data_IF_485282749393
#
_entry.id   IF_485282749393
#
_cell.length_a   1.000
_cell.length_b   1.000
_cell.length_c   1.000
_cell.angle_alpha   90.00
_cell.angle_beta   90.00
_cell.angle_gamma   90.00
#
_symmetry.space_group_name_H-M   'P 1'
#
loop_
_entity.id
_entity.type
_entity.pdbx_description
1 polymer ?
#
# COMPACT_ATOMS: atom_id res chain seq x y z
N UNK A 1 12.62 -15.81 -1.79
CA UNK A 1 10.99 -16.04 -1.27
C UNK A 1 10.63 -15.53 -2.05
N UNK A 2 9.16 -17.04 -2.89
CA UNK A 2 8.65 -16.35 -3.63
C UNK A 2 7.28 -15.52 -3.12
N UNK A 3 6.99 -14.62 -3.93
CA UNK A 3 5.67 -13.45 -3.36
C UNK A 3 4.22 -13.88 -3.71
N UNK A 4 3.84 -14.29 -2.91
CA UNK A 4 2.38 -14.73 -2.74
C UNK A 4 1.26 -13.75 -3.65
N UNK A 5 0.53 -13.97 -4.96
CA UNK A 5 -0.18 -13.38 -5.32
C UNK A 5 -1.59 -13.82 -5.10
N UNK A 6 -2.76 -13.01 -4.51
CA UNK A 6 -4.13 -12.85 -4.02
C UNK A 6 -4.84 -11.85 -5.43
N UNK A 7 -6.24 -12.17 -5.49
CA UNK A 7 -6.96 -11.51 -6.60
C UNK A 7 -7.81 -10.05 -5.53
N UNK A 8 -7.49 -9.48 -5.81
CA UNK A 8 -8.78 -8.00 -5.41
C UNK A 8 -9.50 -7.93 -6.17
N UNK A 9 -10.66 -8.38 -5.98
CA UNK A 9 -11.99 -8.25 -7.27
C UNK A 9 -12.47 -6.88 -6.55
N UNK A 10 -12.40 -6.11 -7.62
CA UNK A 10 -13.06 -4.80 -7.77
C UNK A 10 -14.73 -4.86 -7.55
N UNK A 11 -14.91 -5.53 -8.42
CA UNK A 11 -16.90 -6.20 -8.57
C UNK A 11 -17.27 -6.70 -7.06
N UNK A 12 -16.50 -7.65 -6.22
CA UNK A 12 -16.96 -7.72 -5.08
C UNK A 12 -17.29 -6.12 -4.15
N UNK A 13 -18.04 -6.37 -3.26
CA UNK A 13 -18.43 -5.09 -2.37
C UNK A 13 -17.28 -4.71 -1.33
N UNK A 14 -16.78 -3.57 -1.03
CA UNK A 14 -15.29 -2.71 -0.41
C UNK A 14 -15.19 -4.15 0.71
N UNK A 15 -16.36 -4.35 1.77
CA UNK A 15 -16.26 -5.45 2.88
C UNK A 15 -15.88 -6.38 2.90
N UNK A 16 -15.93 -6.82 1.72
CA UNK A 16 -15.27 -8.22 0.91
C UNK A 16 -14.20 -8.58 0.38
N UNK A 17 -13.55 -7.83 -0.28
CA UNK A 17 -12.66 -7.71 -1.17
C UNK A 17 -10.82 -8.06 -0.50
N UNK A 18 -10.99 -8.18 0.69
CA UNK A 18 -10.27 -8.56 1.16
C UNK A 18 -9.72 -9.68 1.98
N UNK A 19 -10.89 -10.60 2.10
CA UNK A 19 -11.31 -11.79 2.55
C UNK A 19 -10.53 -12.87 2.20
N UNK A 20 -9.94 -12.93 1.44
CA UNK A 20 -9.62 -14.61 1.22
C UNK A 20 -7.83 -13.65 1.64
N UNK A 21 -7.33 -12.68 1.39
CA UNK A 21 -6.01 -12.34 1.65
C UNK A 21 -6.37 -12.07 3.42
N UNK A 22 -6.91 -11.70 3.88
CA UNK A 22 -7.56 -11.50 5.77
C UNK A 22 -7.02 -13.14 6.36
N UNK A 23 -7.73 -14.15 5.25
CA UNK A 23 -8.01 -15.46 6.49
C UNK A 23 -6.88 -15.63 6.31
N UNK A 24 -6.13 -16.25 5.38
CA UNK A 24 -4.65 -16.11 5.27
C UNK A 24 -3.20 -15.69 6.22
N UNK A 25 -3.44 -14.26 5.45
CA UNK A 25 -2.22 -13.50 6.05
C UNK A 25 -2.43 -12.96 7.57
N UNK A 26 -3.93 -12.55 8.08
CA UNK A 26 -4.56 -11.70 9.36
C UNK A 26 -4.09 -12.50 10.35
N UNK A 27 -3.59 -13.69 10.83
CA UNK A 27 -2.35 -13.99 12.31
C UNK A 27 -1.37 -13.45 11.98
N UNK A 28 -0.43 -13.09 10.80
CA UNK A 28 0.43 -12.58 10.68
C UNK A 28 0.32 -11.34 10.75
N UNK A 29 -0.52 -10.35 10.45
CA UNK A 29 -0.81 -9.01 10.73
C UNK A 29 -0.88 -8.59 12.09
N UNK A 30 -1.58 -9.41 13.38
CA UNK A 30 -2.29 -9.62 14.72
C UNK A 30 -0.72 -9.56 15.24
N UNK A 31 0.21 -10.48 14.73
CA UNK A 31 1.35 -10.45 15.48
C UNK A 31 2.46 -8.99 15.02
N UNK A 32 2.23 -8.82 14.05
CA UNK A 32 2.94 -7.56 13.92
C UNK A 32 2.89 -6.28 14.41
N UNK A 33 1.11 -6.05 14.66
CA UNK A 33 0.34 -4.86 15.40
C UNK A 33 0.43 -5.09 16.37
N UNK A 34 0.76 -6.23 17.31
CA UNK A 34 0.96 -6.11 19.01
C UNK A 34 2.23 -5.76 19.05
N UNK A 35 3.40 -5.83 18.76
CA UNK A 35 4.44 -5.48 18.64
C UNK A 35 4.54 -3.64 18.17
N UNK A 36 3.98 -3.58 17.16
CA UNK A 36 4.00 -2.15 16.98
C UNK A 36 3.70 -1.37 17.94
N UNK A 37 2.18 -2.00 18.39
CA UNK A 37 1.46 -1.46 19.89
C UNK A 37 2.41 -1.24 20.84
N UNK A 38 2.95 -2.37 21.17
CA UNK A 38 4.32 -2.51 22.19
C UNK A 38 5.20 -1.25 22.27
N UNK A 39 6.02 -0.78 21.14
CA UNK A 39 6.68 0.12 21.18
C UNK A 39 5.86 1.49 20.97
N UNK A 40 5.02 1.43 19.92
CA UNK A 40 4.39 3.01 20.05
C UNK A 40 4.14 3.25 22.09
N UNK A 41 3.25 2.53 22.72
CA UNK A 41 3.19 2.67 24.08
C UNK A 41 4.37 2.88 24.66
N UNK A 42 5.05 1.93 24.23
CA UNK A 42 6.66 2.55 25.31
C UNK A 42 7.02 4.20 24.76
N UNK A 43 6.87 4.25 23.96
CA UNK A 43 7.70 5.65 23.59
C UNK A 43 6.88 6.81 23.80
N UNK A 44 5.71 6.39 24.03
CA UNK A 44 4.38 7.62 24.29
C UNK A 44 4.03 7.58 25.53
N UNK A 45 3.45 6.62 26.40
CA UNK A 45 2.86 5.95 27.07
C UNK A 45 1.49 5.79 26.85
N UNK A 46 1.34 4.57 27.73
CA UNK A 46 -0.20 4.31 27.80
C UNK A 46 -1.38 5.47 27.36
N UNK A 47 -1.08 6.76 28.42
CA UNK A 47 -2.43 7.88 28.59
C UNK A 47 -2.25 8.47 27.10
N UNK A 48 -1.48 8.83 26.39
CA UNK A 48 -1.37 8.84 25.21
C UNK A 48 -1.37 8.40 24.07
N UNK A 49 -0.86 6.91 23.82
CA UNK A 49 -1.60 6.05 23.19
C UNK A 49 -3.07 6.02 23.34
N UNK A 50 -3.63 5.33 24.33
CA UNK A 50 -5.12 5.79 24.51
C UNK A 50 -5.88 6.41 23.75
N UNK A 51 -5.61 8.09 24.06
CA UNK A 51 -5.96 8.93 23.39
C UNK A 51 -6.12 8.79 21.58
N UNK A 52 -4.68 8.70 21.47
CA UNK A 52 -4.47 8.04 19.58
C UNK A 52 -5.37 7.32 19.55
N UNK A 53 -5.52 6.51 20.04
CA UNK A 53 -6.65 4.86 19.82
C UNK A 53 -7.91 5.54 19.43
N UNK A 54 -8.03 6.11 20.57
CA UNK A 54 -9.58 6.51 20.65
C UNK A 54 -9.84 7.33 19.40
N UNK A 55 -9.54 8.10 18.88
CA UNK A 55 -9.47 9.00 17.54
C UNK A 55 -9.53 8.62 16.69
N UNK A 56 -8.65 7.00 16.32
CA UNK A 56 -8.66 6.85 15.14
C UNK A 56 -9.60 6.04 14.15
N UNK A 57 -10.73 5.48 14.78
CA UNK A 57 -11.64 4.82 14.82
C UNK A 57 -12.54 5.95 13.69
N UNK A 58 -12.56 7.71 14.40
CA UNK A 58 -13.09 8.58 13.76
C UNK A 58 -12.46 8.88 12.46
N UNK A 59 -10.87 8.99 12.34
CA UNK A 59 -10.05 9.12 11.22
C UNK A 59 -10.66 7.96 9.70
N UNK A 60 -11.08 6.95 10.34
CA UNK A 60 -11.23 5.82 9.21
C UNK A 60 -12.83 6.32 8.32
N UNK A 61 -13.67 7.00 9.73
CA UNK A 61 -14.62 7.55 8.56
C UNK A 61 -15.12 8.86 7.88
N UNK A 62 -13.25 8.72 8.03
CA UNK A 62 -13.33 10.64 7.11
C UNK A 62 -12.94 10.22 5.62
N UNK A 63 -12.25 8.57 5.86
CA UNK A 63 -11.69 7.91 4.55
C UNK A 63 -13.18 7.93 3.01
N UNK A 64 -12.73 8.24 2.28
CA UNK A 64 -13.28 8.47 0.66
C UNK A 64 -13.77 7.07 0.46
N UNK A 65 -14.86 6.33 0.10
CA UNK A 65 -15.15 5.38 -0.49
C UNK A 65 -14.10 4.91 -1.76
N UNK A 66 -13.49 3.98 -1.59
CA UNK A 66 -14.02 3.14 -0.92
C UNK A 66 -13.38 2.60 0.25
N UNK A 67 -12.83 2.94 0.82
CA UNK A 67 -11.48 2.99 1.77
C UNK A 67 -11.57 2.97 3.06
N UNK A 68 -12.33 2.94 3.69
CA UNK A 68 -13.31 3.31 4.84
C UNK A 68 -14.36 2.29 4.88
N UNK A 69 -14.60 1.14 3.99
CA UNK A 69 -15.47 0.03 3.72
C UNK A 69 -14.07 -0.93 3.84
N UNK A 70 -13.05 -1.19 3.13
CA UNK A 70 -12.32 -2.09 2.79
C UNK A 70 -11.63 -2.06 4.23
N UNK A 71 -11.29 -0.96 5.16
CA UNK A 71 -10.85 -0.96 6.92
C UNK A 71 -11.60 -2.07 7.54
N UNK A 72 -13.17 -1.49 7.21
CA UNK A 72 -14.31 -2.28 8.22
C UNK A 72 -14.31 -3.63 7.83
N UNK A 73 -13.87 -4.27 6.56
CA UNK A 73 -13.88 -5.79 6.20
C UNK A 73 -12.50 -6.17 6.44
N UNK A 74 -11.34 -5.97 6.47
CA UNK A 74 -10.21 -6.02 6.92
C UNK A 74 -10.36 -6.10 8.48
N UNK A 75 -10.92 -5.20 9.34
CA UNK A 75 -11.13 -5.43 10.84
C UNK A 75 -11.82 -7.08 11.18
N UNK A 76 -13.10 -6.67 10.06
CA UNK A 76 -13.66 -8.19 10.43
C UNK A 76 -13.20 -9.02 10.31
N UNK A 77 -12.25 -9.41 9.26
CA UNK A 77 -11.67 -10.85 9.15
C UNK A 77 -10.31 -10.69 9.75
N UNK A 78 -9.78 -10.13 10.37
CA UNK A 78 -8.50 -10.00 10.69
C UNK A 78 -8.73 -9.94 12.58
N UNK A 79 -10.34 -10.17 12.73
CA UNK A 79 -10.47 -9.90 14.35
C UNK A 79 -9.47 -8.61 14.88
N UNK A 80 -9.05 -7.62 14.09
CA UNK A 80 -8.31 -6.46 14.58
C UNK A 80 -9.53 -5.17 15.20
N UNK A 81 -9.32 -4.52 15.95
CA UNK A 81 -9.98 -3.34 16.07
C UNK A 81 -10.25 -2.46 14.96
N UNK A 82 -11.14 -1.83 14.44
CA UNK A 82 -10.67 -1.11 13.57
C UNK A 82 -9.98 0.30 13.25
N UNK A 83 -9.60 0.92 14.78
CA UNK A 83 -8.72 2.00 15.04
C UNK A 83 -7.17 1.18 14.89
N UNK A 84 -6.74 0.46 15.33
CA UNK A 84 -5.67 -0.34 14.72
C UNK A 84 -5.33 -0.51 13.34
N UNK A 85 -6.55 -1.22 12.16
CA UNK A 85 -6.61 -1.44 10.81
C UNK A 85 -5.94 0.25 10.35
N UNK A 86 -6.77 0.84 11.01
CA UNK A 86 -6.60 2.12 10.42
C UNK A 86 -5.20 3.12 10.77
N UNK A 87 -4.60 2.49 11.73
CA UNK A 87 -3.22 2.79 12.53
C UNK A 87 -2.45 2.92 11.37
N UNK A 88 -2.35 1.63 11.05
CA UNK A 88 -1.49 0.43 10.43
C UNK A 88 -1.92 0.93 9.00
N UNK A 89 -2.97 1.54 8.59
CA UNK A 89 -2.83 2.11 7.36
C UNK A 89 -2.19 3.28 7.02
N UNK A 90 -2.35 4.41 8.47
CA UNK A 90 -1.55 5.78 8.23
C UNK A 90 -0.15 5.50 8.41
N UNK A 91 0.26 4.36 9.21
CA UNK A 91 1.85 3.96 9.42
C UNK A 91 2.53 4.01 8.18
N UNK A 92 2.58 3.50 7.12
CA UNK A 92 2.78 3.60 5.79
C UNK A 92 3.05 5.02 5.01
N UNK A 93 2.31 5.79 5.54
CA UNK A 93 2.33 7.20 4.97
C UNK A 93 3.80 8.01 5.73
N UNK A 94 3.79 7.16 7.00
CA UNK A 94 5.04 8.04 7.50
C UNK A 94 6.62 7.61 7.95
N UNK A 95 6.45 6.11 7.57
CA UNK A 95 7.82 5.64 7.79
C UNK A 95 8.38 4.28 6.75
N UNK A 96 8.17 5.14 6.05
CA UNK A 96 8.75 4.14 4.36
C UNK A 96 9.67 4.98 3.57
N UNK A 97 10.67 4.15 3.34
CA UNK A 97 12.47 4.93 2.68
C UNK A 97 11.79 4.33 0.95
N UNK A 98 12.08 4.93 0.06
CA UNK A 98 12.19 4.32 -1.47
C UNK A 98 13.88 4.92 -2.22
N UNK A 99 13.98 3.78 -3.32
CA UNK A 99 14.29 4.46 -4.11
C UNK A 99 13.97 3.68 -5.42
N UNK A 100 13.71 4.24 -6.36
CA UNK A 100 13.06 4.20 -7.76
C UNK A 100 14.02 4.60 -8.29
N UNK A 101 14.22 3.65 -9.93
CA UNK A 101 14.52 3.98 -10.68
C UNK A 101 14.25 3.57 -12.05
N UNK A 102 13.71 4.99 -13.45
CA UNK A 102 13.38 4.56 -14.86
C UNK A 102 14.52 4.75 -15.39
N UNK A 103 14.48 3.26 -16.14
CA UNK A 103 15.62 3.77 -17.66
C UNK A 103 15.37 3.75 -18.58
N UNK A 104 15.84 4.00 -19.70
CA UNK A 104 15.18 3.64 -20.98
C UNK A 104 16.23 3.14 -21.91
N UNK A 105 16.27 1.99 -22.59
CA UNK A 105 17.11 1.73 -23.76
C UNK A 105 17.11 2.11 -24.87
N UNK A 106 18.07 1.89 -25.58
CA UNK A 106 18.35 2.80 -27.01
C UNK A 106 17.02 2.41 -28.25
N UNK A 107 16.22 1.05 -27.59
CA UNK A 107 14.97 0.62 -28.69
C UNK A 107 13.94 1.59 -27.94
N UNK A 108 13.58 2.17 -26.71
CA UNK A 108 12.79 3.27 -26.32
C UNK A 108 11.87 2.06 -25.78
N UNK A 109 12.55 1.15 -24.96
CA UNK A 109 12.00 0.42 -24.19
C UNK A 109 12.09 0.84 -22.56
N UNK A 110 10.90 1.15 -21.58
CA UNK A 110 11.04 1.65 -20.49
C UNK A 110 11.20 -0.08 -19.03
N UNK A 111 12.11 0.28 -18.54
CA UNK A 111 12.13 -0.21 -17.65
C UNK A 111 11.69 0.64 -16.05
N UNK A 112 11.64 0.12 -15.35
CA UNK A 112 10.99 0.76 -14.18
C UNK A 112 11.31 -0.65 -12.74
N UNK A 113 12.17 0.09 -11.37
CA UNK A 113 12.70 -0.99 -10.74
C UNK A 113 12.66 -0.23 -9.27
N UNK A 114 12.44 -0.47 -7.84
CA UNK A 114 12.51 0.37 -6.74
C UNK A 114 12.67 -0.98 -6.12
N UNK A 115 13.00 -0.21 -4.79
CA UNK A 115 13.58 -1.01 -3.36
C UNK A 115 12.50 -0.01 -2.91
N UNK A 116 11.63 -0.61 -1.48
CA UNK A 116 10.88 -0.41 -0.53
C UNK A 116 11.48 -1.14 0.96
N UNK A 117 11.86 -0.03 1.93
CA UNK A 117 12.34 0.10 3.18
C UNK A 117 11.25 0.76 4.11
N UNK A 118 10.80 -0.69 4.88
CA UNK A 118 9.58 -0.02 5.53
C UNK A 118 9.87 -0.96 7.19
N UNK A 119 9.06 -0.32 7.94
CA UNK A 119 9.71 -0.87 9.55
C UNK A 119 10.99 -0.68 9.66
N UNK A 120 11.84 -0.04 9.50
CA UNK A 120 13.14 0.57 9.93
C UNK A 120 12.92 1.55 11.21
N UNK A 121 13.97 1.20 11.95
CA UNK A 121 14.08 1.94 13.29
C UNK A 121 13.13 1.88 14.31
N UNK A 122 12.13 0.71 14.10
CA UNK A 122 11.10 -0.16 14.82
C UNK A 122 12.10 -1.40 15.84
N UNK A 123 12.10 -1.34 16.89
CA UNK A 123 12.53 -3.02 17.44
C UNK A 123 13.61 -3.79 17.04
N UNK A 124 14.46 -2.73 17.42
CA UNK A 124 16.08 -3.37 17.12
C UNK A 124 16.50 -4.64 17.57
N UNK A 125 16.41 -5.57 16.83
CA UNK A 125 17.07 -7.06 17.08
C UNK A 125 18.68 -7.20 17.22
N UNK A 126 19.16 -6.86 18.34
CA UNK A 126 20.74 -7.07 18.53
C UNK A 126 21.63 -8.09 17.97
N UNK A 127 20.77 -9.30 18.31
CA UNK A 127 20.93 -10.62 17.82
C UNK A 127 21.53 -10.92 16.54
N UNK A 128 20.20 -10.63 15.78
CA UNK A 128 20.44 -10.77 14.21
C UNK A 128 20.78 -9.64 13.59
N UNK A 129 20.91 -8.44 14.09
CA UNK A 129 21.30 -7.05 13.30
C UNK A 129 20.07 -7.13 12.10
N UNK A 130 18.69 -6.77 12.98
CA UNK A 130 17.76 -6.97 11.78
C UNK A 130 16.39 -5.52 12.99
N UNK A 131 15.61 -5.18 12.48
CA UNK A 131 14.62 -4.17 12.47
C UNK A 131 13.36 -5.63 12.42
N UNK A 132 12.91 -5.65 13.66
CA UNK A 132 11.70 -6.50 14.53
C UNK A 132 10.26 -6.44 13.46
N UNK A 133 10.27 -5.32 13.44
CA UNK A 133 9.15 -4.94 12.29
C UNK A 133 9.36 -5.00 11.13
N UNK A 134 10.67 -4.49 10.20
CA UNK A 134 10.48 -5.01 9.30
C UNK A 134 10.45 -6.57 8.64
N UNK A 135 11.21 -7.18 9.43
CA UNK A 135 10.82 -8.88 9.86
C UNK A 135 9.80 -9.33 9.63
N UNK A 136 9.10 -8.70 10.41
CA UNK A 136 7.19 -9.26 10.34
C UNK A 136 7.13 -8.58 9.70
N UNK A 137 7.50 -7.48 8.32
CA UNK A 137 6.44 -7.31 7.24
C UNK A 137 6.39 -8.20 5.83
N UNK A 138 8.25 -8.55 5.84
CA UNK A 138 8.34 -9.77 4.87
C UNK A 138 7.49 -11.22 4.85
N UNK A 139 7.23 -11.81 5.37
CA UNK A 139 5.56 -12.51 5.27
C UNK A 139 4.00 -11.83 5.01
N UNK A 140 3.97 -10.57 5.02
CA UNK A 140 2.74 -9.84 4.74
C UNK A 140 2.93 -9.36 3.66
N UNK A 141 4.23 -9.23 2.80
CA UNK A 141 4.46 -8.69 1.64
C UNK A 141 3.60 -9.64 0.36
N UNK A 142 3.19 -9.25 -0.48
CA UNK A 142 2.29 -9.57 -1.19
C UNK A 142 2.17 -8.92 -2.83
N UNK A 143 1.36 -9.78 -3.62
CA UNK A 143 1.66 -9.19 -4.86
C UNK A 143 -0.07 -9.45 -5.37
N UNK A 144 -0.67 -8.24 -5.48
CA UNK A 144 -2.31 -8.19 -5.84
C UNK A 144 -2.62 -8.09 -7.23
N UNK A 145 -3.07 -8.79 -7.93
CA UNK A 145 -3.93 -8.97 -9.09
C UNK A 145 -5.20 -8.59 -9.22
N UNK A 146 -5.54 -6.72 -9.66
CA UNK A 146 -6.43 -5.91 -9.14
C UNK A 146 -7.22 -6.22 -10.43
N UNK A 147 -8.68 -6.97 -9.72
CA UNK A 147 -9.76 -7.70 -11.56
C UNK A 147 -10.99 -6.75 -10.62
N UNK A 148 -11.26 -6.42 -12.55
CA UNK A 148 -12.40 -5.60 -12.53
C UNK A 148 -13.39 -6.39 -13.76
N UNK A 149 -14.74 -6.75 -13.69
CA UNK A 149 -15.23 -7.71 -14.54
C UNK A 149 -14.84 -9.09 -15.10
N UNK A 150 -13.38 -9.61 -14.07
CA UNK A 150 -12.77 -10.59 -14.38
C UNK A 150 -11.78 -10.61 -15.23
N UNK A 151 -11.07 -9.03 -15.81
CA UNK A 151 -10.24 -8.97 -16.20
C UNK A 151 -9.33 -7.93 -15.42
N UNK A 152 -7.58 -8.33 -15.16
CA UNK A 152 -6.91 -7.39 -14.52
C UNK A 152 -6.67 -5.91 -15.25
N UNK A 153 -6.88 -5.22 -14.13
CA UNK A 153 -6.95 -3.91 -14.23
C UNK A 153 -5.49 -3.40 -14.52
N UNK A 154 -4.72 -4.30 -13.06
CA UNK A 154 -3.47 -3.53 -12.81
C UNK A 154 -2.78 -4.68 -11.53
N UNK A 155 -1.46 -4.86 -11.99
CA UNK A 155 -1.09 -5.65 -10.76
C UNK A 155 -0.17 -4.68 -9.34
N UNK A 156 -0.07 -4.62 -8.47
CA UNK A 156 0.96 -3.98 -7.25
C UNK A 156 1.84 -4.95 -6.33
N UNK A 157 2.41 -4.47 -5.63
CA UNK A 157 3.16 -5.12 -4.79
C UNK A 157 2.43 -4.43 -3.39
N UNK A 158 1.94 -5.07 -2.40
CA UNK A 158 1.73 -4.35 -1.35
C UNK A 158 1.93 -5.28 0.40
N UNK A 159 1.39 -4.98 1.34
CA UNK A 159 1.45 -5.55 2.50
C UNK A 159 0.22 -6.10 2.46
N UNK A 160 -0.33 -7.49 3.03
CA UNK A 160 -1.58 -7.69 3.58
C UNK A 160 -1.91 -6.47 4.84
N UNK A 161 -3.10 -6.02 4.80
CA UNK A 161 -3.75 -5.84 5.76
C UNK A 161 -3.79 -3.92 4.93
N UNK A 162 -2.85 -3.12 4.09
CA UNK A 162 -2.84 -2.21 3.43
C UNK A 162 -3.78 -2.12 2.34
N UNK A 163 -4.85 -1.15 2.61
CA UNK A 163 -5.76 -0.73 0.87
C UNK A 163 -4.94 0.00 0.00
N UNK A 164 -3.73 0.87 0.66
CA UNK A 164 -3.58 1.61 -0.24
C UNK A 164 -2.40 1.32 -1.07
N UNK A 165 -1.93 1.57 -2.59
CA UNK A 165 -0.99 1.08 -3.42
C UNK A 165 0.22 2.30 -3.65
N UNK A 166 1.15 1.69 -2.92
CA UNK A 166 2.86 2.01 -3.22
C UNK A 166 3.69 1.54 -4.61
N UNK A 167 3.54 0.42 -4.89
CA UNK A 167 3.72 0.17 -6.17
C UNK A 167 3.29 -0.47 -6.90
N UNK A 168 2.81 -0.12 -8.33
CA UNK A 168 2.10 -0.76 -9.21
C UNK A 168 2.18 -0.57 -10.51
N UNK A 169 2.00 -1.33 -11.79
CA UNK A 169 2.19 -1.70 -12.79
C UNK A 169 0.87 -1.87 -13.67
N UNK A 170 0.26 -0.94 -14.65
CA UNK A 170 -0.62 -1.50 -15.44
C UNK A 170 -0.13 -1.76 -16.70
N UNK A 171 -0.59 -3.00 -17.51
CA UNK A 171 -0.26 -3.38 -18.81
C UNK A 171 -1.39 -2.50 -19.63
N UNK A 172 -0.77 -1.15 -20.01
CA UNK A 172 -1.30 -0.63 -21.35
C UNK A 172 -1.07 -1.78 -23.01
N UNK A 173 -1.86 -1.51 -23.69
CA UNK A 173 -1.97 -2.37 -25.02
C UNK A 173 -0.52 -1.45 -25.68
N UNK A 174 0.06 -0.38 -25.50
CA UNK A 174 1.44 -0.05 -26.03
C UNK A 174 2.24 0.88 -25.16
N UNK A 175 2.76 0.20 -23.98
CA UNK A 175 3.47 0.73 -23.12
C UNK A 175 3.44 0.32 -21.84
N UNK A 176 4.57 -0.39 -21.33
CA UNK A 176 4.45 -0.57 -19.87
C UNK A 176 4.06 0.69 -19.38
N UNK A 177 3.33 1.49 -18.40
CA UNK A 177 2.64 2.43 -17.72
C UNK A 177 3.04 1.97 -16.18
N UNK A 178 3.82 2.55 -16.13
CA UNK A 178 4.14 2.71 -14.46
C UNK A 178 3.73 3.76 -13.50
N UNK A 179 3.15 3.31 -12.36
CA UNK A 179 2.95 4.33 -11.37
C UNK A 179 3.42 4.49 -10.02
N UNK A 180 4.62 5.01 -10.30
CA UNK A 180 5.24 5.35 -8.95
C UNK A 180 4.48 6.27 -8.16
N UNK A 181 2.95 6.27 -7.81
CA UNK A 181 2.86 7.46 -6.27
C UNK A 181 3.36 7.19 -5.04
N UNK A 182 4.00 7.66 -4.71
CA UNK A 182 3.95 7.88 -3.21
C UNK A 182 2.96 8.96 -3.51
N UNK A 183 1.28 8.50 -2.89
CA UNK A 183 0.86 9.94 -2.61
C UNK A 183 -0.62 8.82 -2.03
N UNK A 184 -0.77 8.58 -0.58
CA UNK A 184 -1.94 8.19 0.00
C UNK A 184 -3.33 8.19 -1.47
N UNK A 185 -3.81 7.23 -1.15
CA UNK A 185 -5.43 7.49 -1.80
C UNK A 185 -5.80 8.11 -2.86
N UNK A 186 -5.63 9.21 -3.23
CA UNK A 186 -5.42 10.19 -4.27
C UNK A 186 -6.03 9.45 -5.50
N UNK A 187 -5.19 8.94 -6.30
CA UNK A 187 -4.80 8.22 -7.38
C UNK A 187 -6.07 7.14 -8.06
N UNK A 188 -6.10 6.33 -7.00
CA UNK A 188 -6.73 5.16 -7.43
C UNK A 188 -8.26 5.29 -8.02
N UNK A 189 -8.69 6.54 -7.80
CA UNK A 189 -10.05 6.86 -8.33
C UNK A 189 -9.89 7.70 -8.95
N UNK A 190 -8.49 8.01 -9.71
CA UNK A 190 -8.67 8.41 -11.29
C UNK A 190 -8.44 7.26 -12.02
N UNK A 191 -8.21 6.15 -11.53
CA UNK A 191 -7.82 4.98 -12.42
C UNK A 191 -9.22 4.10 -12.76
N UNK A 192 -10.29 4.61 -12.58
CA UNK A 192 -11.59 4.96 -12.47
C UNK A 192 -12.73 5.32 -13.54
N UNK A 193 -11.82 6.77 -14.02
CA UNK A 193 -12.55 7.77 -15.01
C UNK A 193 -11.97 7.80 -16.83
N UNK A 194 -12.35 6.76 -17.27
CA UNK A 194 -11.88 6.78 -18.74
C UNK A 194 -12.66 8.51 -19.30
N UNK A 195 -11.42 9.03 -19.53
CA UNK A 195 -11.08 9.54 -20.63
C UNK A 195 -10.95 10.97 -21.61
N UNK A 196 -10.80 11.63 -20.71
CA UNK A 196 -10.64 12.94 -21.49
C UNK A 196 -9.31 13.77 -20.88
N UNK A 197 -8.53 13.45 -19.60
CA UNK A 197 -7.78 14.00 -19.07
C UNK A 197 -6.10 13.98 -19.28
N UNK A 198 -5.67 14.12 -20.58
CA UNK A 198 -4.55 14.06 -21.03
C UNK A 198 -3.83 15.10 -20.30
N UNK A 199 -3.92 16.07 -19.57
CA UNK A 199 -3.68 17.06 -19.35
C UNK A 199 -3.38 17.39 -17.96
N UNK A 200 -3.75 16.70 -16.56
CA UNK A 200 -3.75 16.09 -15.53
C UNK A 200 -2.29 15.56 -14.99
N UNK A 201 -1.71 15.11 -16.09
CA UNK A 201 -0.84 14.39 -15.50
C UNK A 201 0.80 15.19 -14.81
N UNK A 202 0.48 16.25 -14.59
CA UNK A 202 1.76 17.47 -14.47
C UNK A 202 1.81 18.09 -13.62
N UNK A 203 0.91 17.53 -12.03
CA UNK A 203 1.73 17.86 -10.86
C UNK A 203 1.63 16.80 -9.76
N UNK A 204 1.74 16.35 -8.91
CA UNK A 204 3.85 16.42 -8.54
C UNK A 204 4.48 15.01 -8.71
N UNK A 205 6.41 15.65 -8.85
CA UNK A 205 6.98 14.51 -8.92
C UNK A 205 7.16 13.68 -10.09
N UNK A 206 6.39 14.20 -11.17
CA UNK A 206 6.43 13.75 -12.60
C UNK A 206 7.76 14.60 -13.25
N UNK A 207 8.91 13.66 -13.31
CA UNK A 207 9.97 14.69 -14.19
C UNK A 207 9.65 14.49 -16.23
N UNK A 208 9.33 15.11 -16.20
CA UNK A 208 8.54 15.73 -17.54
C UNK A 208 9.78 15.50 -18.60
N UNK A 209 10.23 14.51 -19.36
CA UNK A 209 10.63 14.29 -20.23
C UNK A 209 10.67 15.22 -21.33
N UNK A 210 9.86 16.41 -21.65
CA UNK A 210 9.27 16.70 -22.82
C UNK A 210 11.33 16.73 -24.22
N UNK A 211 10.37 15.84 -25.16
CA UNK A 211 11.52 15.32 -26.72
C UNK A 211 11.70 17.01 -27.03
N UNK A 212 12.70 17.40 -27.14
CA UNK A 212 13.36 18.48 -27.77
C UNK A 212 13.53 17.55 -29.04
N UNK A 213 12.68 18.09 -30.29
CA UNK A 213 12.66 17.97 -31.84
C UNK A 213 13.56 18.93 -32.04
N UNK A 214 15.04 18.69 -31.63
CA UNK A 214 16.43 19.58 -32.37
C UNK A 214 16.52 18.88 -34.01
N UNK A 215 15.90 19.93 -34.89
CA UNK A 215 16.41 19.21 -36.17
C UNK A 215 18.41 19.53 -36.74
#
# INVERSE_FOLDING_TARGET
>A
MEIPVYIVDLDLPPLQRWAPLMKDKGPLLVDLVDDVKMLITSLVGERVFEIIFNSLSKVATTLPYPFYEELVGISAFSELPLSIVTLYNIFYEALTLCTSIIAQDPNGQLYHGRNLDTGVFLGWDKKNHTWKVAEKLKPLTVELDWKKNGSTLFRSVSFAGYVGVLTAVKQTFTSQGFICSQLAAHRIQSLNYEKEDRALFTSSSLVQISASEDT
#
